data_IF_540820408653
#
_entry.id   IF_540820408653
#
_cell.length_a   1.000
_cell.length_b   1.000
_cell.length_c   1.000
_cell.angle_alpha   90.00
_cell.angle_beta   90.00
_cell.angle_gamma   90.00
#
_symmetry.space_group_name_H-M   'P 1'
#
loop_
_entity.id
_entity.type
_entity.pdbx_description
1 polymer ?
#
# COMPACT_ATOMS: atom_id res chain seq x y z
N UNK A 1 -8.61 0.12 0.70
CA UNK A 1 -9.24 -1.08 0.93
C UNK A 1 -9.74 -1.63 -0.89
N UNK A 2 -9.21 -2.83 -1.16
CA UNK A 2 -9.37 -3.37 -2.28
C UNK A 2 -10.50 -3.46 -3.18
N UNK A 3 -11.65 -3.68 -1.92
CA UNK A 3 -13.23 -3.70 -2.51
C UNK A 3 -14.11 -2.76 -2.38
N UNK A 4 -13.84 -1.64 -1.65
CA UNK A 4 -14.41 -0.46 -1.27
C UNK A 4 -14.06 0.48 -2.45
N UNK A 5 -13.27 0.44 -2.93
CA UNK A 5 -12.71 1.58 -3.73
C UNK A 5 -12.41 1.35 -5.28
N UNK A 6 -12.30 0.05 -5.30
CA UNK A 6 -12.38 -0.36 -6.69
C UNK A 6 -12.67 -1.98 -7.17
N UNK A 7 -12.39 -2.18 -8.29
CA UNK A 7 -12.24 -3.47 -8.48
C UNK A 7 -11.69 -4.17 -9.68
N UNK A 8 -10.84 -5.17 -10.23
CA UNK A 8 -10.90 -5.48 -11.20
C UNK A 8 -11.49 -5.13 -12.69
N UNK A 9 -10.99 -4.31 -13.66
CA UNK A 9 -11.43 -4.40 -15.15
C UNK A 9 -11.89 -6.10 -15.49
N UNK A 10 -12.76 -6.78 -15.22
CA UNK A 10 -13.06 -7.80 -15.36
C UNK A 10 -13.40 -8.52 -16.91
N UNK A 11 -13.48 -7.32 -18.19
CA UNK A 11 -13.81 -7.94 -19.05
C UNK A 11 -12.39 -7.36 -20.13
N UNK A 12 -11.14 -7.48 -19.34
CA UNK A 12 -9.94 -6.95 -19.71
C UNK A 12 -8.76 -7.64 -19.36
N UNK A 13 -9.07 -7.85 -18.10
CA UNK A 13 -7.78 -8.66 -17.54
C UNK A 13 -7.51 -9.81 -18.00
N UNK A 14 -6.12 -10.33 -18.09
CA UNK A 14 -5.52 -11.86 -18.81
C UNK A 14 -4.91 -12.21 -17.48
N UNK A 15 -4.33 -11.51 -16.95
CA UNK A 15 -3.90 -12.26 -15.49
C UNK A 15 -4.39 -11.90 -14.41
N UNK A 16 -5.34 -12.76 -13.48
CA UNK A 16 -5.62 -12.28 -11.80
C UNK A 16 -4.96 -13.03 -10.77
N UNK A 17 -4.50 -11.89 -9.58
CA UNK A 17 -3.67 -12.82 -8.48
C UNK A 17 -4.00 -12.03 -7.39
N UNK A 18 -4.83 -12.90 -6.62
CA UNK A 18 -5.64 -12.86 -5.50
C UNK A 18 -4.66 -13.25 -4.21
N UNK A 19 -4.74 -12.36 -3.28
CA UNK A 19 -4.02 -12.28 -2.36
C UNK A 19 -4.12 -12.50 -0.63
N UNK A 20 -4.71 -13.63 0.04
CA UNK A 20 -5.05 -13.31 0.87
C UNK A 20 -6.63 -13.59 1.48
N UNK A 21 -7.35 -13.93 0.16
CA UNK A 21 -9.00 -13.98 -0.14
C UNK A 21 -9.88 -15.20 0.48
N UNK A 22 -10.51 -14.86 1.24
CA UNK A 22 -11.20 -16.22 1.10
C UNK A 22 -12.91 -16.33 1.00
N UNK A 23 -13.59 -17.42 0.46
CA UNK A 23 -15.02 -17.30 0.07
C UNK A 23 -15.77 -17.08 0.40
N UNK A 24 -15.89 -16.67 2.19
CA UNK A 24 -17.31 -16.68 3.10
C UNK A 24 -16.91 -15.14 3.11
N UNK A 25 -16.09 -14.53 3.27
CA UNK A 25 -15.69 -12.86 3.39
C UNK A 25 -15.94 -11.57 2.47
N UNK A 26 -14.98 -12.27 1.00
CA UNK A 26 -15.62 -11.64 0.09
C UNK A 26 -17.08 -11.69 -0.48
N UNK A 27 -17.43 -10.34 -1.17
CA UNK A 27 -19.05 -10.12 -1.28
C UNK A 27 -19.01 -10.68 -2.98
N UNK A 28 -20.53 -11.49 -2.90
CA UNK A 28 -21.16 -11.84 -4.13
C UNK A 28 -20.54 -11.03 -5.80
N UNK A 29 -19.88 -10.07 -6.08
CA UNK A 29 -19.19 -9.57 -6.87
C UNK A 29 -17.93 -10.30 -7.63
N UNK A 30 -16.86 -10.62 -6.65
CA UNK A 30 -16.05 -11.21 -7.09
C UNK A 30 -15.79 -13.20 -7.46
N UNK A 31 -16.93 -13.33 -7.28
CA UNK A 31 -17.64 -14.78 -7.65
C UNK A 31 -18.24 -14.40 -9.20
N UNK A 32 -18.70 -13.81 -9.80
CA UNK A 32 -19.06 -13.03 -10.55
C UNK A 32 -18.32 -12.59 -11.41
N UNK A 33 -17.29 -11.78 -11.04
CA UNK A 33 -16.01 -11.49 -11.73
C UNK A 33 -14.96 -12.64 -12.07
N UNK A 34 -14.90 -13.86 -11.19
CA UNK A 34 -14.24 -15.05 -11.01
C UNK A 34 -14.77 -15.94 -12.19
N UNK A 35 -16.02 -15.99 -12.63
CA UNK A 35 -17.14 -16.64 -13.55
C UNK A 35 -16.62 -16.05 -14.83
N UNK A 36 -16.75 -14.76 -14.84
CA UNK A 36 -16.45 -13.47 -16.25
C UNK A 36 -14.58 -14.39 -16.89
N UNK A 37 -13.80 -13.84 -15.84
CA UNK A 37 -12.43 -14.23 -16.16
C UNK A 37 -12.46 -15.62 -16.78
N UNK A 38 -12.68 -16.66 -15.88
CA UNK A 38 -12.50 -18.02 -16.57
C UNK A 38 -13.29 -18.50 -17.70
N UNK A 39 -14.35 -18.20 -17.76
CA UNK A 39 -15.07 -18.26 -19.38
C UNK A 39 -14.33 -17.71 -20.31
N UNK A 40 -13.69 -16.63 -20.26
CA UNK A 40 -13.06 -15.97 -21.30
C UNK A 40 -11.40 -16.62 -21.41
N UNK A 41 -11.09 -17.83 -20.75
CA UNK A 41 -9.46 -18.38 -20.39
C UNK A 41 -8.82 -17.57 -19.81
N UNK A 42 -8.81 -16.34 -18.86
CA UNK A 42 -8.20 -15.59 -18.51
C UNK A 42 -7.11 -15.99 -16.96
N UNK A 43 -5.93 -16.29 -16.82
CA UNK A 43 -5.46 -17.17 -16.02
C UNK A 43 -5.71 -16.55 -14.89
N UNK A 44 -6.29 -17.23 -13.52
CA UNK A 44 -6.74 -16.99 -12.26
C UNK A 44 -5.36 -17.40 -11.02
N UNK A 45 -4.66 -16.53 -10.64
CA UNK A 45 -3.65 -17.00 -9.35
C UNK A 45 -4.06 -16.91 -7.75
N UNK A 46 -3.93 -17.79 -6.80
CA UNK A 46 -3.85 -17.46 -5.74
C UNK A 46 -2.70 -17.60 -4.79
N UNK A 47 -2.62 -16.52 -4.04
CA UNK A 47 -1.77 -16.41 -3.17
C UNK A 47 -2.37 -16.73 -1.85
N UNK A 48 -2.26 -18.11 -1.20
CA UNK A 48 -2.67 -18.02 0.61
C UNK A 48 -2.39 -19.64 0.92
N UNK A 49 -2.00 -18.93 1.95
CA UNK A 49 -1.68 -20.62 2.93
C UNK A 49 -3.05 -21.66 2.83
N UNK A 50 -4.00 -21.57 2.58
CA UNK A 50 -4.82 -22.96 2.52
C UNK A 50 -5.52 -22.61 1.05
N UNK A 51 -6.05 -24.15 0.24
CA UNK A 51 -5.99 -24.25 -0.94
C UNK A 51 -7.75 -24.27 -0.89
N UNK A 52 -8.72 -23.66 -0.04
CA UNK A 52 -10.07 -23.37 0.19
C UNK A 52 -10.79 -22.98 -1.10
N UNK A 53 -11.85 -22.81 -1.06
CA UNK A 53 -13.11 -21.73 -2.19
C UNK A 53 -12.32 -21.28 -3.52
N UNK A 54 -12.17 -20.50 -3.31
CA UNK A 54 -11.51 -19.47 -4.61
C UNK A 54 -10.22 -19.94 -4.81
N UNK A 55 -9.61 -20.19 -3.68
CA UNK A 55 -8.11 -21.07 -3.82
C UNK A 55 -8.35 -22.23 -4.66
N UNK A 56 -9.10 -23.08 -4.59
CA UNK A 56 -9.20 -24.51 -5.60
C UNK A 56 -9.81 -24.27 -6.56
N UNK A 57 -10.41 -23.26 -7.04
CA UNK A 57 -11.00 -23.10 -8.72
C UNK A 57 -9.94 -22.65 -9.36
N UNK A 58 -8.71 -21.54 -8.79
CA UNK A 58 -7.66 -20.75 -9.53
C UNK A 58 -6.97 -22.27 -10.30
N UNK A 59 -6.32 -21.65 -11.17
CA UNK A 59 -5.76 -22.35 -12.52
C UNK A 59 -4.26 -22.29 -11.61
N UNK A 60 -3.86 -21.54 -10.74
CA UNK A 60 -2.60 -22.14 -10.17
C UNK A 60 -2.81 -21.01 -8.43
N UNK A 61 -2.20 -21.83 -7.28
CA UNK A 61 -2.11 -21.81 -6.35
C UNK A 61 -0.59 -21.76 -5.30
N UNK A 62 -0.53 -20.77 -5.02
CA UNK A 62 1.10 -20.21 -4.27
C UNK A 62 0.62 -20.72 -2.79
N UNK A 63 0.85 -21.43 -2.11
CA UNK A 63 1.07 -22.00 -0.34
C UNK A 63 1.93 -21.17 0.09
N UNK A 64 1.77 -19.73 0.91
CA UNK A 64 2.29 -18.98 1.43
C UNK A 64 2.53 -19.27 3.15
N UNK A 65 3.71 -19.09 3.90
CA UNK A 65 3.53 -18.94 5.16
C UNK A 65 3.40 -17.52 5.29
N UNK A 66 1.59 -17.88 6.62
CA UNK A 66 0.98 -16.59 7.15
C UNK A 66 2.13 -15.50 7.83
N UNK A 67 1.38 -14.14 6.96
CA UNK A 67 1.81 -12.81 7.18
C UNK A 67 3.20 -12.48 6.51
N UNK A 68 3.87 -13.47 5.45
CA UNK A 68 4.75 -12.54 4.72
C UNK A 68 4.63 -12.63 3.25
N UNK A 69 3.67 -12.40 2.86
CA UNK A 69 2.94 -11.69 1.98
C UNK A 69 3.98 -10.52 1.17
N UNK A 70 4.11 -10.10 1.96
CA UNK A 70 5.05 -8.67 1.88
C UNK A 70 6.27 -8.59 1.23
N UNK A 71 7.15 -10.10 1.93
CA UNK A 71 8.22 -10.63 1.36
C UNK A 71 8.16 -10.84 0.19
N UNK A 72 6.99 -11.77 -0.27
CA UNK A 72 7.31 -12.39 -1.57
C UNK A 72 6.85 -10.78 -2.34
N UNK A 73 6.06 -9.93 -2.17
CA UNK A 73 5.34 -8.86 -3.07
C UNK A 73 6.84 -8.15 -3.67
N UNK A 74 7.75 -8.46 -2.43
CA UNK A 74 9.06 -7.28 -2.34
C UNK A 74 9.75 -7.93 -3.07
N UNK A 75 10.28 -9.46 -3.44
CA UNK A 75 10.92 -10.25 -4.25
C UNK A 75 10.51 -10.03 -5.87
N UNK A 76 9.23 -10.46 -5.79
CA UNK A 76 8.36 -10.11 -7.48
C UNK A 76 9.08 -8.74 -7.49
N UNK A 77 8.60 -7.62 -6.99
CA UNK A 77 9.45 -6.18 -7.03
C UNK A 77 10.62 -5.87 -7.73
N UNK A 78 12.02 -6.67 -6.85
CA UNK A 78 13.16 -7.13 -7.01
C UNK A 78 13.04 -7.75 -8.33
N UNK A 79 12.59 -8.84 -8.81
CA UNK A 79 13.06 -9.67 -9.91
C UNK A 79 12.52 -8.90 -11.18
N UNK A 80 11.67 -7.72 -11.13
CA UNK A 80 10.81 -6.96 -12.52
C UNK A 80 11.72 -5.88 -12.40
N UNK A 81 12.49 -5.12 -11.30
CA UNK A 81 13.33 -4.39 -11.40
C UNK A 81 14.64 -4.79 -11.91
N UNK A 82 14.88 -5.96 -11.81
CA UNK A 82 16.26 -6.54 -12.25
C UNK A 82 16.16 -6.83 -13.81
N UNK A 83 15.15 -7.44 -14.26
CA UNK A 83 14.39 -7.79 -15.40
C UNK A 83 14.54 -6.71 -16.05
N UNK A 84 14.08 -5.01 -15.69
CA UNK A 84 13.85 -3.98 -16.60
C UNK A 84 12.75 -4.10 -16.67
N UNK A 85 11.86 -5.25 -16.31
CA UNK A 85 10.12 -5.26 -17.00
C UNK A 85 9.20 -4.27 -16.05
N UNK A 86 9.75 -3.12 -16.20
CA UNK A 86 8.62 -1.58 -15.06
C UNK A 86 8.05 -0.94 -16.32
N UNK A 87 7.61 -0.34 -15.91
CA UNK A 87 6.52 0.45 -16.56
C UNK A 87 7.16 2.16 -16.64
N UNK A 88 8.21 2.38 -17.16
CA UNK A 88 8.90 3.85 -16.71
C UNK A 88 8.13 5.09 -17.03
N UNK A 89 7.36 5.21 -18.26
CA UNK A 89 6.70 6.21 -18.78
C UNK A 89 5.52 6.63 -18.00
N UNK A 90 4.73 4.89 -17.42
CA UNK A 90 3.21 5.47 -16.29
C UNK A 90 4.13 5.90 -14.93
N UNK A 91 5.10 5.54 -14.98
CA UNK A 91 5.49 5.74 -13.51
C UNK A 91 6.26 7.32 -13.59
N UNK A 92 7.30 7.86 -14.58
CA UNK A 92 7.34 9.34 -14.81
C UNK A 92 6.19 10.17 -14.89
N UNK A 93 4.97 9.51 -15.61
CA UNK A 93 3.65 10.72 -15.97
C UNK A 93 2.64 10.71 -14.75
N UNK A 94 2.16 9.55 -13.92
CA UNK A 94 1.10 9.35 -13.38
C UNK A 94 1.31 9.31 -11.75
N UNK A 95 2.50 9.60 -11.08
CA UNK A 95 2.78 9.09 -9.76
C UNK A 95 3.79 9.81 -9.05
N UNK A 96 3.96 9.58 -8.19
CA UNK A 96 5.11 10.65 -7.43
C UNK A 96 6.57 9.91 -7.56
N UNK A 97 6.48 9.51 -8.34
CA UNK A 97 8.31 8.51 -8.85
C UNK A 97 9.33 9.70 -9.62
N UNK A 98 8.97 10.74 -10.25
CA UNK A 98 9.85 11.58 -10.38
C UNK A 98 10.21 12.79 -9.02
N UNK A 99 9.33 12.95 -7.85
CA UNK A 99 9.78 13.88 -7.31
C UNK A 99 11.18 13.65 -6.53
N UNK A 100 11.37 14.45 -5.98
CA UNK A 100 12.60 14.56 -5.49
C UNK A 100 12.55 14.37 -3.65
N UNK A 101 13.44 13.39 -3.19
CA UNK A 101 13.48 13.18 -1.71
C UNK A 101 14.62 14.10 -1.26
N UNK A 102 14.38 14.90 -0.03
CA UNK A 102 15.67 15.69 0.64
C UNK A 102 16.54 14.49 1.17
N UNK A 103 17.97 14.70 0.24
CA UNK A 103 19.13 13.77 1.14
C UNK A 103 20.12 14.59 1.96
N UNK A 104 19.76 15.83 2.71
CA UNK A 104 20.55 16.43 3.39
C UNK A 104 20.06 16.38 4.54
N UNK A 105 21.10 16.35 5.69
CA UNK A 105 20.95 15.98 7.33
C UNK A 105 20.32 17.27 7.54
N UNK A 106 19.00 17.05 8.46
CA UNK A 106 18.38 18.07 9.21
C UNK A 106 16.81 17.54 9.28
N UNK A 107 16.49 18.60 9.77
CA UNK A 107 14.47 18.13 10.39
C UNK A 107 13.99 17.72 9.09
N UNK A 108 14.62 18.12 7.49
CA UNK A 108 13.66 17.61 6.32
C UNK A 108 13.76 16.81 5.71
N UNK A 109 14.76 15.95 6.11
CA UNK A 109 15.41 14.54 5.49
C UNK A 109 14.63 13.74 5.26
N UNK A 110 14.85 13.43 3.87
CA UNK A 110 13.10 12.08 3.80
C UNK A 110 11.90 12.75 3.38
N UNK A 111 11.65 14.09 3.52
CA UNK A 111 10.88 14.63 2.51
C UNK A 111 10.82 15.16 1.23
N UNK A 112 9.79 15.11 0.64
CA UNK A 112 9.69 15.87 -0.87
C UNK A 112 10.60 17.37 -0.67
N UNK A 113 11.29 17.12 -1.61
CA UNK A 113 12.03 18.98 -1.79
C UNK A 113 10.73 19.65 -2.47
N UNK A 114 10.98 20.92 -2.14
CA UNK A 114 9.65 21.97 -2.11
C UNK A 114 10.40 22.96 -2.64
N UNK A 115 9.90 24.03 -3.68
CA UNK A 115 9.74 25.14 -4.03
C UNK A 115 9.60 25.92 -2.84
N UNK A 116 10.18 28.00 -3.28
CA UNK A 116 9.43 28.73 -2.33
C UNK A 116 8.05 28.84 -1.69
N UNK A 117 7.61 28.30 -2.55
CA UNK A 117 5.70 28.38 -2.64
C UNK A 117 5.44 26.78 -1.79
N UNK A 118 6.28 26.36 -1.08
CA UNK A 118 5.71 24.69 -1.03
C UNK A 118 5.59 23.46 -1.69
N UNK A 119 5.61 23.99 -2.65
CA UNK A 119 5.35 22.91 -3.67
C UNK A 119 6.53 21.87 -3.97
N UNK A 120 5.74 20.65 -4.16
CA UNK A 120 6.54 20.01 -4.66
C UNK A 120 7.12 20.44 -6.33
N UNK A 121 8.44 19.45 -6.65
CA UNK A 121 8.61 19.86 -8.28
C UNK A 121 9.44 18.46 -9.16
N UNK A 122 9.68 18.42 -10.18
CA UNK A 122 10.21 17.57 -10.78
C UNK A 122 11.30 17.86 -11.91
N UNK A 123 12.65 17.46 -11.99
CA UNK A 123 12.81 17.80 -13.00
C UNK A 123 12.50 17.35 -14.79
N UNK A 124 12.36 18.30 -15.41
CA UNK A 124 12.16 17.88 -17.09
C UNK A 124 13.23 17.36 -17.75
N UNK A 125 13.26 16.61 -18.39
CA UNK A 125 13.98 15.59 -18.94
C UNK A 125 14.62 16.32 -20.43
N UNK A 126 13.51 17.38 -21.04
CA UNK A 126 14.04 18.55 -22.24
C UNK A 126 15.15 19.69 -21.31
N UNK A 127 14.43 20.30 -20.76
CA UNK A 127 15.73 21.22 -20.10
C UNK A 127 16.32 21.10 -18.93
N UNK A 128 16.19 19.80 -18.33
CA UNK A 128 17.59 19.44 -17.84
C UNK A 128 17.36 19.95 -16.02
N UNK A 129 15.88 20.77 -16.35
CA UNK A 129 15.53 22.08 -14.78
C UNK A 129 14.51 21.57 -14.16
N UNK A 130 14.42 22.36 -12.90
CA UNK A 130 12.97 22.90 -12.42
C UNK A 130 11.98 22.71 -13.14
N UNK A 131 10.62 21.97 -12.81
CA UNK A 131 9.56 22.38 -13.45
C UNK A 131 8.19 22.12 -12.81
N UNK A 132 7.08 22.38 -12.97
CA UNK A 132 6.00 22.23 -12.36
C UNK A 132 5.64 20.91 -12.90
N UNK A 133 5.40 20.26 -11.73
CA UNK A 133 4.92 18.60 -11.81
C UNK A 133 3.74 18.45 -12.63
N UNK A 134 3.25 19.43 -12.73
CA UNK A 134 1.30 19.47 -13.52
C UNK A 134 1.94 19.94 -14.72
N UNK A 135 3.16 20.80 -15.01
CA UNK A 135 3.10 21.71 -15.94
C UNK A 135 2.42 21.18 -17.62
N UNK A 136 2.36 21.94 -18.49
CA UNK A 136 1.77 21.53 -19.85
C UNK A 136 3.27 21.16 -20.48
N UNK A 137 3.22 19.58 -21.32
CA UNK A 137 4.58 19.40 -21.84
C UNK A 137 5.74 19.17 -20.83
N UNK A 138 5.56 18.71 -19.87
CA UNK A 138 6.91 18.52 -18.71
C UNK A 138 6.73 16.76 -18.74
N UNK A 139 8.31 16.71 -19.39
CA UNK A 139 8.32 15.17 -18.97
C UNK A 139 9.08 14.82 -18.25
N UNK A 140 8.81 14.47 -16.65
CA UNK A 140 9.50 14.24 -15.99
C UNK A 140 10.76 13.22 -15.63
N UNK A 141 11.70 13.71 -15.43
CA UNK A 141 12.74 12.89 -15.68
C UNK A 141 12.90 11.82 -14.20
N UNK A 142 12.74 10.32 -14.56
CA UNK A 142 12.92 9.26 -13.09
C UNK A 142 14.44 9.18 -12.72
N UNK A 143 15.10 9.35 -13.52
CA UNK A 143 16.78 9.51 -13.40
C UNK A 143 17.08 10.53 -12.63
N UNK A 144 16.75 11.57 -12.36
CA UNK A 144 17.36 12.95 -12.09
C UNK A 144 18.11 13.29 -10.55
N UNK A 145 19.30 13.74 -10.80
CA UNK A 145 19.60 14.20 -9.21
C UNK A 145 19.73 15.81 -9.28
N UNK A 146 19.08 16.37 -8.65
CA UNK A 146 19.50 17.67 -8.62
C UNK A 146 20.06 18.63 -6.99
N UNK A 147 20.76 18.83 -7.01
CA UNK A 147 21.54 19.74 -5.66
C UNK A 147 22.03 18.76 -4.73
N UNK A 148 22.45 17.62 -5.20
CA UNK A 148 22.21 16.28 -4.51
C UNK A 148 20.81 15.19 -3.90
N UNK A 149 20.14 15.68 -4.54
CA UNK A 149 18.98 15.50 -4.23
C UNK A 149 18.11 14.40 -5.19
N UNK A 150 17.24 12.77 -5.02
CA UNK A 150 17.49 11.80 -6.01
C UNK A 150 15.97 11.87 -5.97
N UNK A 151 15.48 11.37 -7.04
CA UNK A 151 13.88 11.00 -7.30
C UNK A 151 13.68 10.02 -6.69
N UNK A 152 12.31 9.79 -5.93
CA UNK A 152 12.19 8.41 -5.32
C UNK A 152 12.07 7.50 -6.51
N UNK A 153 11.35 7.19 -7.56
CA UNK A 153 12.22 6.11 -7.80
C UNK A 153 13.48 5.64 -8.18
N UNK A 154 14.60 6.71 -7.64
CA UNK A 154 16.19 6.15 -7.84
C UNK A 154 16.14 5.64 -6.56
N UNK A 155 15.67 6.37 -4.81
CA UNK A 155 15.63 5.64 -3.80
C UNK A 155 14.71 4.51 -4.14
N UNK A 156 13.81 3.92 -4.62
CA UNK A 156 13.09 2.58 -4.80
C UNK A 156 13.80 1.31 -5.59
N UNK A 157 14.29 1.76 -6.59
CA UNK A 157 15.64 1.31 -7.03
C UNK A 157 16.63 0.64 -6.49
N UNK A 158 17.48 1.65 -5.48
CA UNK A 158 18.08 1.14 -4.89
C UNK A 158 17.66 0.44 -3.92
N UNK A 159 16.95 0.37 -2.81
CA UNK A 159 16.08 -0.24 -1.86
C UNK A 159 15.83 -1.68 -2.83
N UNK A 160 14.82 -1.60 -3.08
CA UNK A 160 14.27 -2.92 -3.60
C UNK A 160 15.46 -3.91 -4.60
N UNK A 161 16.69 -3.52 -5.15
CA UNK A 161 17.12 -4.93 -5.92
C UNK A 161 18.06 -4.72 -4.57
N UNK A 162 17.79 -4.66 -3.37
CA UNK A 162 19.09 -4.99 -2.90
C UNK A 162 18.75 -6.61 -2.57
N UNK A 163 19.76 -6.98 -2.01
CA UNK A 163 20.03 -8.70 -1.93
C UNK A 163 19.36 -9.30 -1.25
N UNK A 164 18.89 -8.67 0.18
CA UNK A 164 17.82 -9.64 1.20
C UNK A 164 16.06 -9.56 0.06
N UNK A 165 16.19 -8.76 -0.84
CA UNK A 165 14.67 -8.95 -1.74
C UNK A 165 14.90 -9.70 -2.84
N UNK A 166 16.52 -10.37 -2.73
CA UNK A 166 16.25 -12.05 -3.89
C UNK A 166 15.39 -13.07 -3.59
N UNK A 167 14.98 -13.61 -4.84
CA UNK A 167 14.07 -15.27 -4.46
C UNK A 167 14.83 -15.93 -3.66
N UNK A 168 15.75 -16.07 -3.57
CA UNK A 168 16.64 -17.07 -2.40
C UNK A 168 16.91 -16.74 -1.18
N UNK A 169 16.94 -15.23 -1.05
CA UNK A 169 17.19 -14.59 0.41
C UNK A 169 15.72 -14.84 1.20
N UNK A 170 14.57 -15.00 0.07
CA UNK A 170 13.31 -14.38 0.53
C UNK A 170 12.76 -16.41 0.94
N UNK A 171 12.77 -17.19 -0.01
CA UNK A 171 11.82 -18.34 -0.26
C UNK A 171 11.67 -19.23 1.23
N UNK A 172 13.01 -19.52 1.92
CA UNK A 172 12.55 -20.18 2.96
C UNK A 172 12.07 -19.36 3.82
N UNK A 173 11.68 -18.44 4.23
CA UNK A 173 10.89 -17.17 5.33
C UNK A 173 9.11 -17.27 4.92
N UNK A 174 9.02 -16.92 3.67
CA UNK A 174 7.40 -17.40 2.78
C UNK A 174 7.12 -18.60 2.27
N UNK A 175 8.08 -19.61 2.71
CA UNK A 175 7.83 -20.64 1.76
C UNK A 175 7.60 -20.79 0.74
N UNK A 176 7.74 -20.07 -0.30
CA UNK A 176 7.98 -20.01 -1.92
C UNK A 176 9.24 -20.20 -2.34
N UNK A 177 8.97 -21.16 -3.04
CA UNK A 177 10.81 -21.15 -3.56
C UNK A 177 11.18 -20.32 -4.41
N UNK A 178 12.90 -20.02 -4.96
CA UNK A 178 12.99 -18.79 -5.63
C UNK A 178 12.47 -18.94 -6.95
N UNK A 179 12.65 -20.53 -7.72
CA UNK A 179 12.56 -20.71 -8.84
C UNK A 179 10.94 -20.13 -9.32
N UNK A 180 10.00 -20.51 -8.14
CA UNK A 180 8.62 -20.39 -8.07
C UNK A 180 8.37 -18.46 -8.22
N UNK A 181 9.17 -18.09 -7.42
CA UNK A 181 8.87 -16.43 -7.24
C UNK A 181 9.38 -15.81 -9.00
N UNK A 182 10.51 -16.43 -9.30
CA UNK A 182 10.59 -15.44 -10.68
C UNK A 182 9.97 -16.12 -11.55
N UNK A 183 9.20 -17.21 -11.60
CA UNK A 183 8.57 -17.22 -12.68
C UNK A 183 7.33 -16.87 -12.36
N UNK A 184 6.58 -16.58 -11.27
CA UNK A 184 5.53 -15.44 -10.97
C UNK A 184 5.59 -14.39 -11.30
N UNK A 185 7.78 -13.42 -11.66
CA UNK A 185 7.47 -12.04 -11.76
C UNK A 185 7.52 -12.37 -13.21
N UNK A 186 8.10 -13.56 -13.80
CA UNK A 186 8.43 -13.50 -15.18
C UNK A 186 7.30 -13.59 -16.03
N UNK A 187 6.10 -14.40 -15.40
CA UNK A 187 4.73 -14.58 -15.51
C UNK A 187 3.71 -12.90 -15.85
N UNK A 188 3.87 -12.15 -14.51
CA UNK A 188 3.68 -10.70 -14.43
C UNK A 188 3.91 -10.19 -15.21
N UNK A 189 5.34 -9.68 -15.71
CA UNK A 189 5.95 -9.41 -17.04
C UNK A 189 5.27 -9.49 -18.20
N UNK A 190 5.81 -11.08 -18.56
CA UNK A 190 4.90 -11.38 -19.75
C UNK A 190 3.78 -10.84 -20.17
N UNK A 191 2.70 -10.74 -19.00
CA UNK A 191 1.02 -10.67 -19.76
C UNK A 191 1.09 -9.05 -19.56
N UNK A 192 1.97 -8.02 -18.39
CA UNK A 192 1.89 -7.07 -18.42
C UNK A 192 2.18 -6.48 -19.69
N UNK A 193 3.40 -6.70 -20.33
CA UNK A 193 3.97 -5.98 -21.09
C UNK A 193 3.99 -6.37 -22.61
N UNK A 194 4.26 -7.78 -22.53
CA UNK A 194 4.53 -8.29 -23.88
C UNK A 194 2.99 -9.20 -24.66
N UNK A 195 1.61 -9.21 -23.80
CA UNK A 195 0.48 -8.80 -23.87
C UNK A 195 -0.40 -7.88 -23.52
N UNK A 196 0.06 -6.70 -23.74
CA UNK A 196 0.19 -5.21 -23.26
C UNK A 196 -1.59 -5.15 -24.66
N UNK A 197 -2.59 -4.28 -24.46
CA UNK A 197 -3.60 -3.97 -24.84
C UNK A 197 -3.63 -2.34 -24.91
N UNK A 198 -4.33 -2.15 -26.34
CA UNK A 198 -4.81 -0.60 -26.82
C UNK A 198 -6.11 -0.78 -26.32
N UNK A 199 -6.63 0.41 -26.07
CA UNK A 199 -7.97 1.12 -26.40
C UNK A 199 -7.84 2.47 -27.48
N UNK A 200 -8.34 2.14 -28.36
CA UNK A 200 -8.45 2.98 -28.86
C UNK A 200 -9.57 4.15 -29.01
N UNK A 201 -9.43 4.95 -27.89
CA UNK A 201 -9.97 5.69 -27.21
C UNK A 201 -9.34 7.34 -26.85
N UNK A 202 -9.37 8.00 -27.66
CA UNK A 202 -8.66 9.08 -27.29
C UNK A 202 -9.40 10.06 -26.31
N UNK A 203 -8.12 10.61 -25.34
CA UNK A 203 -8.33 11.18 -23.87
C UNK A 203 -7.80 12.18 -23.76
N UNK A 204 -7.50 13.27 -23.10
CA UNK A 204 -6.71 14.34 -22.28
C UNK A 204 -6.78 14.16 -20.75
N UNK A 205 -5.38 14.31 -20.95
CA UNK A 205 -4.77 14.09 -18.99
C UNK A 205 -4.76 15.59 -18.49
N UNK A 206 -4.44 15.32 -17.38
CA UNK A 206 -4.81 16.37 -16.00
C UNK A 206 -3.81 17.71 -16.26
N UNK A 207 -2.48 17.36 -17.19
CA UNK A 207 -1.50 18.23 -17.96
C UNK A 207 -2.03 18.99 -19.08
N UNK A 208 -3.13 18.75 -20.00
CA UNK A 208 -3.74 18.92 -20.80
C UNK A 208 -3.15 18.62 -22.25
N UNK A 209 -2.41 17.24 -22.30
CA UNK A 209 -1.91 16.43 -23.54
C UNK A 209 -3.11 15.98 -23.68
N UNK A 210 -2.82 15.38 -25.12
CA UNK A 210 -4.22 14.96 -25.87
C UNK A 210 -3.25 13.29 -26.34
N UNK A 211 -4.33 12.35 -26.02
CA UNK A 211 -3.49 11.40 -25.90
C UNK A 211 -4.81 10.44 -27.12
N UNK A 212 -3.79 10.01 -28.21
CA UNK A 212 -4.68 8.99 -28.84
C UNK A 212 -5.32 8.31 -29.12
N UNK A 213 -5.07 7.40 -27.73
CA UNK A 213 -5.28 5.68 -27.31
C UNK A 213 -4.98 5.85 -25.72
N UNK A 214 -5.19 4.75 -25.34
CA UNK A 214 -5.02 4.29 -24.28
C UNK A 214 -4.94 2.94 -24.26
N UNK A 215 -3.31 2.94 -23.59
CA UNK A 215 -2.33 1.96 -23.32
C UNK A 215 -2.78 0.85 -22.46
N UNK A 216 -2.73 -0.84 -21.70
CA UNK A 216 -3.40 -1.05 -20.75
C UNK A 216 -3.05 -2.23 -20.33
N UNK A 217 -2.24 -2.55 -19.28
CA UNK A 217 -1.36 -3.66 -18.83
C UNK A 217 -2.65 -4.43 -18.26
N UNK A 218 -3.10 -5.62 -18.91
CA UNK A 218 -4.04 -6.63 -18.68
C UNK A 218 -3.56 -7.41 -17.14
N UNK A 219 -2.73 -7.35 -16.54
CA UNK A 219 -2.68 -8.25 -15.12
C UNK A 219 -3.23 -7.01 -13.98
N UNK A 220 -4.20 -7.80 -13.08
CA UNK A 220 -5.05 -7.41 -12.11
C UNK A 220 -4.88 -8.22 -11.00
N UNK A 221 -4.81 -7.09 -9.60
CA UNK A 221 -5.00 -7.40 -8.11
C UNK A 221 -6.05 -7.39 -7.25
N UNK A 222 -5.99 -8.16 -6.51
CA UNK A 222 -7.17 -8.57 -5.29
C UNK A 222 -6.75 -8.62 -3.94
N UNK A 223 -6.89 -7.66 -3.38
CA UNK A 223 -6.74 -8.62 -1.67
C UNK A 223 -8.01 -8.28 -0.36
N UNK A 224 -7.40 -8.71 0.37
CA UNK A 224 -8.69 -9.07 1.37
C UNK A 224 -7.81 -8.92 2.82
N UNK A 225 -8.56 -9.22 3.83
CA UNK A 225 -8.31 -9.24 5.26
C UNK A 225 -7.21 -10.32 5.54
N UNK A 226 -6.97 -10.97 4.54
CA UNK A 226 -5.94 -11.91 4.86
C UNK A 226 -4.30 -11.84 4.96
N UNK A 227 -4.13 -10.51 4.22
CA UNK A 227 -2.92 -9.88 4.26
C UNK A 227 -3.13 -8.22 4.90
N UNK A 228 -3.99 -8.33 5.33
CA UNK A 228 -3.97 -6.60 6.06
C UNK A 228 -4.97 -7.04 7.54
N UNK A 229 -5.03 -8.28 8.00
CA UNK A 229 -5.09 -8.37 9.60
C UNK A 229 -4.02 -8.81 10.26
N UNK A 230 -2.73 -8.42 9.56
CA UNK A 230 -1.22 -8.89 10.57
C UNK A 230 -0.86 -7.36 10.90
N UNK A 231 -0.34 -7.60 11.95
CA UNK A 231 0.78 -6.53 11.90
C UNK A 231 1.85 -5.34 11.76
N UNK A 232 2.19 -6.63 10.20
CA UNK A 232 2.90 -5.63 8.89
C UNK A 232 1.63 -5.44 7.83
N UNK A 233 0.07 -5.30 8.03
CA UNK A 233 -0.90 -5.54 6.61
C UNK A 233 -1.07 -4.35 6.26
N UNK A 234 -0.68 -3.24 6.47
CA UNK A 234 -0.09 -1.86 6.31
C UNK A 234 1.12 -1.98 5.16
N UNK A 235 1.77 -2.29 5.23
CA UNK A 235 3.38 -2.45 4.70
C UNK A 235 3.04 -3.43 3.30
N UNK A 236 2.58 -4.52 3.81
CA UNK A 236 2.21 -5.53 2.75
C UNK A 236 0.98 -5.04 1.56
N UNK A 237 0.10 -4.39 2.04
CA UNK A 237 -1.10 -4.04 1.18
C UNK A 237 -0.40 -2.45 0.31
N UNK A 238 0.72 -1.77 0.86
CA UNK A 238 1.21 -0.89 0.47
C UNK A 238 2.19 -1.42 -0.55
N UNK A 239 3.07 -2.35 0.06
CA UNK A 239 3.73 -3.27 -1.31
C UNK A 239 2.84 -3.94 -2.50
N UNK A 240 1.79 -4.22 -2.66
CA UNK A 240 0.71 -4.59 -3.76
C UNK A 240 0.51 -3.27 -4.29
N UNK A 241 0.07 -2.47 -3.97
CA UNK A 241 0.02 -1.36 -4.53
C UNK A 241 0.97 -0.93 -5.17
N UNK A 242 2.34 -0.52 -4.32
CA UNK A 242 3.56 -0.76 -5.51
C UNK A 242 3.79 -1.56 -6.63
N UNK A 243 3.79 -2.74 -6.35
CA UNK A 243 3.52 -3.68 -7.26
C UNK A 243 2.60 -3.39 -8.84
N UNK A 244 1.48 -2.80 -8.46
CA UNK A 244 0.31 -2.48 -9.11
C UNK A 244 1.43 -1.15 -10.26
N UNK A 245 1.61 -0.16 -9.61
CA UNK A 245 2.01 1.10 -9.84
C UNK A 245 3.23 0.59 -10.74
N UNK A 246 4.80 -0.20 -10.22
CA UNK A 246 5.41 -0.69 -11.28
C UNK A 246 5.09 -1.47 -12.46
N UNK A 247 4.12 -2.01 -12.58
CA UNK A 247 3.38 -2.87 -13.83
C UNK A 247 2.65 -2.29 -14.43
N UNK A 248 2.37 -0.17 -14.12
CA UNK A 248 1.58 0.39 -14.82
C UNK A 248 -0.03 0.08 -15.17
N UNK A 249 -0.63 -0.75 -14.03
CA UNK A 249 -1.65 -1.60 -13.78
C UNK A 249 -2.56 -1.26 -13.31
N UNK A 250 -2.42 0.17 -12.80
CA UNK A 250 -3.32 0.43 -11.59
C UNK A 250 -4.41 1.51 -12.43
N UNK A 251 -5.18 2.12 -12.99
CA UNK A 251 -6.49 2.98 -13.44
C UNK A 251 -5.97 2.70 -15.39
N UNK A 252 -5.68 1.89 -15.51
CA UNK A 252 -5.20 1.32 -17.26
C UNK A 252 -6.13 0.18 -17.53
N UNK A 253 -6.27 -0.12 -19.04
CA UNK A 253 -7.43 -1.21 -19.08
C UNK A 253 -6.70 -2.53 -18.53
N UNK A 254 -7.57 -3.61 -18.38
CA UNK A 254 -7.58 -4.82 -17.79
C UNK A 254 -6.73 -4.83 -16.86
N UNK A 255 -6.42 -3.26 -16.27
CA UNK A 255 -5.36 -3.21 -14.69
C UNK A 255 -6.84 -3.48 -13.30
N UNK A 256 -6.64 -3.01 -12.51
CA UNK A 256 -7.35 -2.58 -11.42
C UNK A 256 -8.10 -1.23 -11.65
N UNK A 257 -9.11 -1.10 -11.45
CA UNK A 257 -10.03 0.42 -11.48
C UNK A 257 -10.39 1.06 -10.14
N UNK A 258 -10.21 2.01 -10.00
CA UNK A 258 -10.54 2.49 -9.00
C UNK A 258 -12.05 3.08 -8.86
N UNK A 259 -13.39 2.96 -8.20
CA UNK A 259 -14.48 3.10 -7.82
C UNK A 259 -14.76 5.33 -8.04
N UNK A 260 -15.60 5.82 -9.05
CA UNK A 260 -15.53 7.10 -9.10
C UNK A 260 -16.48 7.43 -7.43
N UNK A 261 -15.76 9.02 -6.83
CA UNK A 261 -15.11 9.96 -7.31
C UNK A 261 -13.57 9.36 -6.65
N UNK A 262 -13.05 8.33 -6.88
CA UNK A 262 -11.86 7.61 -6.11
C UNK A 262 -10.53 7.86 -7.41
N UNK A 263 -9.47 8.57 -7.67
CA UNK A 263 -8.81 8.71 -6.38
C UNK A 263 -9.20 9.70 -6.01
N UNK A 264 -9.27 10.13 -4.55
CA UNK A 264 -9.46 11.59 -4.09
C UNK A 264 -7.90 12.14 -3.68
N UNK A 265 -7.95 13.82 -3.75
CA UNK A 265 -6.52 14.02 -3.31
C UNK A 265 -6.63 13.80 -1.79
N UNK A 266 -5.01 13.81 -1.72
CA UNK A 266 -4.99 13.62 -0.05
C UNK A 266 -5.37 14.18 0.59
N UNK A 267 -5.26 15.75 0.87
CA UNK A 267 -5.89 16.67 0.76
C UNK A 267 -7.76 16.61 1.60
N UNK A 268 -8.18 16.21 0.30
CA UNK A 268 -9.77 15.45 0.79
C UNK A 268 -10.10 14.76 1.95
N UNK A 269 -9.06 13.83 2.46
CA UNK A 269 -9.44 13.18 3.81
C UNK A 269 -8.31 14.13 5.06
N UNK A 270 -9.10 13.08 6.12
CA UNK A 270 -9.01 14.52 7.26
C UNK A 270 -7.56 13.97 8.02
N UNK A 271 -6.89 15.03 8.39
CA UNK A 271 -5.67 14.74 9.16
C UNK A 271 -6.10 13.98 10.60
N UNK A 272 -5.11 13.39 11.16
CA UNK A 272 -5.50 12.65 12.93
C UNK A 272 -5.46 13.99 13.87
N UNK A 273 -6.53 13.96 14.77
CA UNK A 273 -6.51 14.59 16.10
C UNK A 273 -6.47 14.04 17.21
N UNK A 274 -5.94 14.81 18.01
CA UNK A 274 -5.82 14.12 19.69
C UNK A 274 -5.93 14.67 20.90
N UNK A 275 -6.51 16.02 20.34
CA UNK A 275 -6.48 16.96 21.47
C UNK A 275 -8.35 17.04 22.02
N UNK A 276 -8.16 16.79 23.00
CA UNK A 276 -9.66 17.19 23.78
C UNK A 276 -9.82 17.39 24.76
N UNK A 277 -10.78 18.10 25.05
CA UNK A 277 -11.16 19.15 26.43
C UNK A 277 -12.24 18.49 27.29
N UNK A 278 -12.61 18.31 27.95
CA UNK A 278 -13.62 18.31 28.82
C UNK A 278 -14.48 19.11 29.09
N UNK A 279 -15.89 18.47 28.24
CA UNK A 279 -17.19 19.36 28.01
C UNK A 279 -17.59 20.04 26.89
N UNK A 280 -16.15 19.82 26.07
CA UNK A 280 -16.47 20.44 24.72
C UNK A 280 -16.74 18.86 23.57
N UNK A 281 -17.13 18.98 22.10
CA UNK A 281 -16.52 18.07 21.49
C UNK A 281 -14.93 18.20 20.53
N UNK A 282 -14.93 16.61 20.34
CA UNK A 282 -13.82 16.41 19.98
C UNK A 282 -13.51 17.68 18.57
N UNK A 283 -11.92 18.14 18.66
CA UNK A 283 -11.64 18.98 17.79
C UNK A 283 -11.82 18.40 16.27
N UNK A 284 -11.42 17.16 15.88
CA UNK A 284 -12.06 16.49 14.45
C UNK A 284 -12.07 14.74 14.65
N UNK A 285 -12.33 14.41 13.84
CA UNK A 285 -11.98 12.99 13.67
C UNK A 285 -10.97 12.00 13.85
N UNK A 286 -11.30 10.77 14.52
CA UNK A 286 -10.17 10.13 15.18
C UNK A 286 -9.27 9.41 14.40
N UNK A 287 -9.88 9.12 13.32
CA UNK A 287 -9.52 8.53 12.16
C UNK A 287 -8.89 9.84 11.30
N UNK A 288 -7.68 9.34 10.56
CA UNK A 288 -7.07 10.20 9.74
C UNK A 288 -5.82 10.07 9.12
N UNK A 289 -5.48 10.94 7.99
CA UNK A 289 -4.36 10.27 6.95
C UNK A 289 -2.81 11.39 7.19
N UNK A 290 -2.25 11.19 7.67
CA UNK A 290 -0.69 11.67 8.14
C UNK A 290 -0.49 11.82 6.66
N UNK A 291 0.03 13.71 6.36
CA UNK A 291 0.58 14.06 5.10
C UNK A 291 2.36 14.09 5.74
N UNK A 292 2.13 14.59 6.90
CA UNK A 292 3.97 15.33 6.80
C UNK A 292 3.94 15.10 8.38
N UNK A 293 5.39 15.47 8.80
CA UNK A 293 5.54 14.87 10.28
C UNK A 293 4.50 15.99 11.27
N UNK A 294 4.28 16.85 10.97
CA UNK A 294 3.53 17.72 11.40
C UNK A 294 2.07 17.23 12.59
N UNK A 295 1.75 16.54 11.07
CA UNK A 295 0.40 15.50 11.41
C UNK A 295 0.34 14.79 12.33
N UNK A 296 1.58 14.52 12.91
CA UNK A 296 1.67 13.44 13.81
C UNK A 296 1.36 13.46 15.18
N UNK A 297 0.73 12.54 16.01
CA UNK A 297 0.16 12.60 17.11
C UNK A 297 0.85 12.75 18.93
N UNK A 298 1.79 13.88 18.20
CA UNK A 298 3.15 13.86 19.48
C UNK A 298 2.90 14.65 20.60
N UNK A 299 3.12 14.26 21.89
CA UNK A 299 3.54 15.51 22.76
C UNK A 299 4.56 16.32 23.07
N UNK A 300 4.83 17.43 23.45
CA UNK A 300 5.88 18.40 22.85
C UNK A 300 7.69 17.83 23.30
N UNK A 301 7.21 16.39 24.10
CA UNK A 301 8.35 15.38 24.70
C UNK A 301 8.75 14.69 23.53
N UNK A 302 7.98 14.56 22.05
CA UNK A 302 7.50 13.74 21.01
C UNK A 302 7.19 12.27 21.43
N UNK A 303 7.00 12.11 22.67
CA UNK A 303 6.38 11.05 22.78
C UNK A 303 4.66 10.80 22.39
N UNK A 304 4.32 9.15 22.00
CA UNK A 304 3.08 9.51 21.56
C UNK A 304 2.02 10.15 22.14
N UNK A 305 0.80 10.49 21.60
CA UNK A 305 0.17 11.49 22.83
C UNK A 305 -1.15 10.76 22.92
N UNK A 306 -1.03 9.74 21.84
CA UNK A 306 -2.55 8.42 21.92
C UNK A 306 -1.89 6.62 22.59
N UNK A 307 -2.85 6.37 23.19
CA UNK A 307 -2.57 5.30 24.39
C UNK A 307 -2.53 4.10 23.18
N UNK A 308 -3.06 3.93 21.65
CA UNK A 308 -2.78 3.27 20.90
C UNK A 308 -1.15 3.60 20.04
N UNK A 309 -0.89 4.00 20.22
CA UNK A 309 0.24 4.88 20.09
C UNK A 309 0.15 5.19 18.60
N UNK A 310 -0.52 5.15 17.46
CA UNK A 310 -1.27 5.60 16.08
C UNK A 310 -0.89 7.17 16.42
N UNK A 311 -0.16 7.48 14.63
CA UNK A 311 0.45 8.31 14.19
C UNK A 311 1.33 8.99 15.20
N UNK A 312 2.06 7.98 15.72
CA UNK A 312 3.30 8.19 15.88
C UNK A 312 4.79 8.16 15.18
N UNK A 313 5.78 8.31 15.56
CA UNK A 313 6.82 7.81 14.79
C UNK A 313 7.06 6.73 14.73
N UNK A 314 6.24 5.88 15.59
CA UNK A 314 6.12 4.35 15.57
C UNK A 314 5.65 3.91 14.41
N UNK A 315 4.29 4.83 14.60
CA UNK A 315 3.13 4.02 13.92
C UNK A 315 2.54 5.24 13.14
N UNK A 316 3.27 5.92 12.04
CA UNK A 316 2.59 6.89 11.29
C UNK A 316 1.37 6.69 10.46
N UNK A 317 1.34 5.86 9.92
CA UNK A 317 0.13 5.51 8.87
C UNK A 317 -0.68 4.34 9.62
N UNK A 318 -0.67 4.85 10.80
CA UNK A 318 -2.22 4.17 10.84
C UNK A 318 -3.91 4.76 11.08
N UNK A 319 -3.86 4.63 10.06
CA UNK A 319 -5.06 6.00 9.86
C UNK A 319 -6.95 5.38 9.95
N UNK A 320 -6.98 4.29 10.47
CA UNK A 320 -7.82 3.77 11.57
C UNK A 320 -7.91 3.36 13.49
N UNK A 321 -5.97 4.16 13.59
CA UNK A 321 -5.70 3.90 14.87
C UNK A 321 -5.17 2.32 14.83
N UNK A 322 -4.66 2.15 16.33
CA UNK A 322 -4.22 0.85 16.64
C UNK A 322 -5.20 0.04 17.44
N UNK A 323 -6.31 0.43 17.38
CA UNK A 323 -6.87 -0.17 18.30
C UNK A 323 -6.62 -1.29 19.14
N UNK A 324 -6.45 -2.55 17.90
CA UNK A 324 -5.80 -3.88 18.92
C UNK A 324 -4.68 -3.65 19.93
N UNK A 325 -3.78 -2.32 20.45
CA UNK A 325 -2.40 -2.27 21.09
C UNK A 325 -2.93 -1.51 22.21
N UNK A 326 -4.51 -0.93 22.32
CA UNK A 326 -4.74 -0.46 23.35
C UNK A 326 -4.29 -1.22 24.51
N UNK A 327 -5.18 -2.29 24.95
CA UNK A 327 -5.14 -3.39 25.96
C UNK A 327 -3.69 -3.17 26.07
N UNK A 328 -2.78 -4.14 25.34
CA UNK A 328 -1.59 -4.71 25.68
C UNK A 328 -0.57 -3.10 26.40
N UNK A 329 -1.27 -1.83 25.46
CA UNK A 329 -0.16 -0.52 26.00
C UNK A 329 -1.38 0.11 27.26
N UNK A 330 -1.64 -0.42 27.84
CA UNK A 330 -2.61 0.11 28.73
C UNK A 330 -2.27 -0.53 29.89
N UNK A 331 -2.20 -1.85 29.73
CA UNK A 331 -1.42 -2.80 30.63
C UNK A 331 0.29 -2.56 30.65
N UNK A 332 1.00 -1.97 29.66
CA UNK A 332 2.49 -1.66 30.07
C UNK A 332 2.46 -0.71 30.99
N UNK A 333 1.51 0.35 30.66
CA UNK A 333 1.61 2.00 30.78
C UNK A 333 2.63 2.81 30.10
N UNK A 334 2.37 2.27 28.59
CA UNK A 334 2.98 3.04 27.88
C UNK A 334 2.15 3.52 26.58
N UNK A 335 2.34 4.64 25.72
CA UNK A 335 3.03 5.86 26.54
C UNK A 335 2.62 6.23 28.07
N UNK A 336 1.70 5.85 28.76
CA UNK A 336 1.68 6.20 29.66
C UNK A 336 0.45 5.24 30.63
N UNK A 337 -0.05 5.28 31.70
CA UNK A 337 -1.22 4.38 32.64
C UNK A 337 -2.86 5.38 32.21
N UNK A 338 -3.65 4.29 32.16
CA UNK A 338 -5.02 4.71 32.20
C UNK A 338 -5.70 4.56 33.68
N UNK A 339 -6.14 5.55 33.99
CA UNK A 339 -7.11 5.19 35.35
C UNK A 339 -8.37 4.05 34.79
N UNK A 340 -8.91 4.29 33.87
CA UNK A 340 -10.38 4.09 33.49
C UNK A 340 -10.43 3.44 31.56
N UNK A 341 -10.60 1.95 31.91
CA UNK A 341 -11.06 1.74 30.33
C UNK A 341 -12.58 1.15 30.30
N UNK A 342 -13.39 2.07 29.42
CA UNK A 342 -14.61 1.70 29.12
C UNK A 342 -14.99 0.99 27.73
N UNK A 343 -15.51 -0.20 27.81
CA UNK A 343 -15.42 -1.10 26.62
C UNK A 343 -16.92 -0.97 26.01
N UNK A 344 -17.49 -0.42 24.89
CA UNK A 344 -18.83 -0.60 24.51
C UNK A 344 -18.95 -0.87 22.98
N UNK A 345 -20.09 -2.13 22.82
CA UNK A 345 -20.11 -3.02 21.59
C UNK A 345 -18.99 -3.61 20.61
N UNK A 346 -17.87 -2.70 20.63
CA UNK A 346 -17.04 -3.38 19.70
C UNK A 346 -15.89 -4.35 20.92
N UNK A 347 -15.48 -6.05 21.46
CA UNK A 347 -14.83 -6.25 22.18
C UNK A 347 -13.50 -5.90 21.57
N UNK A 348 -12.47 -5.31 21.65
CA UNK A 348 -11.29 -5.52 21.52
C UNK A 348 -10.86 -6.52 21.69
N UNK A 349 -10.98 -7.17 23.20
CA UNK A 349 -10.09 -8.34 23.06
C UNK A 349 -10.34 -9.66 22.74
N UNK A 350 -11.45 -9.46 21.88
CA UNK A 350 -12.04 -10.97 21.34
C UNK A 350 -11.67 -10.96 19.73
N UNK A 351 -12.43 -9.28 19.26
CA UNK A 351 -12.72 -9.00 17.35
C UNK A 351 -11.58 -8.65 17.04
N UNK A 352 -10.59 -7.97 18.07
CA UNK A 352 -9.48 -7.54 17.58
C UNK A 352 -8.29 -7.76 18.17
N UNK A 353 -8.11 -8.55 18.91
CA UNK A 353 -6.99 -9.30 19.67
C UNK A 353 -6.60 -10.08 18.70
N UNK A 354 -5.16 -10.29 18.76
CA UNK A 354 -4.11 -11.38 17.70
C UNK A 354 -3.76 -12.29 19.02
N UNK A 355 -3.89 -12.13 20.20
CA UNK A 355 -3.81 -13.32 20.98
C UNK A 355 -5.03 -12.76 22.49
N UNK A 356 -6.01 -13.37 22.31
CA UNK A 356 -7.15 -13.57 23.45
C UNK A 356 -6.50 -14.22 24.57
N UNK A 357 -6.12 -14.79 25.03
CA UNK A 357 -5.64 -15.59 26.20
C UNK A 357 -4.45 -14.57 26.83
N UNK A 358 -3.67 -14.36 26.12
CA UNK A 358 -2.69 -12.99 26.79
C UNK A 358 -3.72 -11.84 27.23
N UNK A 359 -4.68 -11.79 26.55
CA UNK A 359 -5.18 -10.16 26.68
C UNK A 359 -5.98 -10.45 27.63
N UNK A 360 -6.82 -11.36 27.70
CA UNK A 360 -7.57 -11.96 29.31
C UNK A 360 -6.76 -11.73 30.44
N UNK A 361 -5.56 -12.46 30.30
CA UNK A 361 -4.60 -12.25 31.62
C UNK A 361 -4.38 -10.25 31.74
N UNK A 362 -3.81 -10.00 30.91
CA UNK A 362 -3.74 -8.38 31.32
C UNK A 362 -4.78 -8.10 31.49
N UNK A 363 -6.15 -8.17 31.24
CA UNK A 363 -7.21 -7.40 32.07
C UNK A 363 -7.78 -7.89 33.25
N UNK A 364 -7.05 -8.72 33.75
CA UNK A 364 -7.11 -9.67 35.01
C UNK A 364 -6.30 -9.67 35.93
N UNK A 365 -5.07 -9.07 35.76
CA UNK A 365 -3.77 -9.00 36.12
C UNK A 365 -4.01 -7.80 37.30
N UNK A 366 -3.89 -7.77 38.46
CA UNK A 366 -3.84 -6.71 39.49
C UNK A 366 -2.23 -6.27 39.88
N UNK A 367 -2.18 -4.75 40.34
CA UNK A 367 -0.63 -4.71 40.46
C UNK A 367 -0.71 -5.14 42.30
N UNK A 368 0.82 -4.66 42.59
CA UNK A 368 1.33 -5.15 44.13
C UNK A 368 0.35 -3.98 44.70
N UNK A 369 -0.07 -3.61 44.48
CA UNK A 369 -1.58 -2.20 45.34
C UNK A 369 -2.65 -2.76 45.67
N UNK A 370 -3.13 -3.82 44.32
CA UNK A 370 -4.29 -4.46 44.65
C UNK A 370 -5.20 -3.92 43.37
N UNK A 371 -4.91 -3.42 42.53
CA UNK A 371 -5.86 -2.04 41.37
C UNK A 371 -5.20 -2.59 40.44
#
# INVERSE_FOLDING_TARGET
>A
AFWEFGQPDWERTKLFVMFGVAEDHDSNPIKIGLGKLKSRGARVISVNPIRTGYSAVADDWIGITPGTDGLLILSLIHCLLEAGKVDLDYLAQWTNAPLLVNGAEGPEKGLFVRNAESQPFVIDKASGHPAPWDGKGVQPDLGAEWQGNRTVFRHMVEEYLKPEYRPEAVAARCGVSALRIRQLAAELAEVAFDQAIILDRPWTDFRGNAHKDMPGRPVSFHAMRGISAHSNGFQTARALHLLQIILGSLETPGGYRLKPPYPKPIEAHPTPHFVTTPGKPLTGPHLGYVRGPDDLCLLPDGSPARIDKAFSWENPFSAHGLMHMLIPNAHAGDPYRIDTLFLYMANMAWNSSMNSARVMEMLTETGEDGE
#
